data_IF_879554756989
#
_entry.id   IF_879554756989
#
_cell.length_a   1.000
_cell.length_b   1.000
_cell.length_c   1.000
_cell.angle_alpha   90.00
_cell.angle_beta   90.00
_cell.angle_gamma   90.00
#
_symmetry.space_group_name_H-M   'P 1'
#
loop_
_entity.id
_entity.type
_entity.pdbx_description
1 polymer ?
#
# COMPACT_ATOMS: atom_id res chain seq x y z
N UNK A 1 24.01 -17.98 13.34
CA UNK A 1 25.05 -18.31 12.32
C UNK A 1 25.35 -17.51 11.60
N UNK A 2 24.80 -17.38 10.17
CA UNK A 2 24.65 -16.21 9.04
C UNK A 2 25.06 -14.66 9.75
N UNK A 3 24.52 -14.55 10.56
CA UNK A 3 24.87 -12.90 11.05
C UNK A 3 25.64 -13.14 11.66
N UNK A 4 26.10 -13.88 12.59
CA UNK A 4 27.43 -13.52 13.09
C UNK A 4 29.04 -13.80 12.47
N UNK A 5 28.89 -14.19 11.17
CA UNK A 5 29.80 -14.35 10.25
C UNK A 5 29.67 -12.87 8.99
N UNK A 6 28.82 -12.22 9.56
CA UNK A 6 28.99 -10.70 8.68
C UNK A 6 29.63 -9.86 9.80
N UNK A 7 29.75 -9.78 11.00
CA UNK A 7 30.62 -9.00 12.03
C UNK A 7 29.59 -7.72 11.98
N UNK A 8 27.99 -7.64 12.50
CA UNK A 8 27.52 -6.02 12.39
C UNK A 8 28.15 -4.96 12.99
N UNK A 9 27.89 -4.04 13.13
CA UNK A 9 28.35 -2.95 14.03
C UNK A 9 26.73 -2.34 14.09
N UNK A 10 25.63 -3.10 14.03
CA UNK A 10 24.04 -2.97 14.45
C UNK A 10 23.52 -4.11 13.91
N UNK A 11 22.93 -4.70 14.43
CA UNK A 11 21.63 -5.61 14.19
C UNK A 11 19.82 -4.83 13.95
N UNK A 12 19.23 -4.49 13.24
CA UNK A 12 17.81 -3.65 12.63
C UNK A 12 17.26 -4.84 12.44
N UNK A 13 15.74 -4.98 13.24
CA UNK A 13 15.26 -6.02 13.52
C UNK A 13 13.67 -5.87 13.18
N UNK A 14 12.29 -6.37 13.66
CA UNK A 14 11.03 -6.21 13.86
C UNK A 14 10.90 -7.09 14.94
N UNK A 15 9.59 -6.79 15.70
CA UNK A 15 9.28 -7.43 17.28
C UNK A 15 9.07 -8.82 16.92
N UNK A 16 8.59 -9.12 15.20
CA UNK A 16 8.89 -10.38 14.46
C UNK A 16 9.89 -11.57 15.38
N UNK A 17 11.10 -10.78 15.57
CA UNK A 17 12.20 -11.10 15.75
C UNK A 17 12.43 -11.39 17.62
N UNK A 18 11.94 -11.27 18.63
CA UNK A 18 11.86 -10.91 19.79
C UNK A 18 12.35 -12.27 20.97
N UNK A 19 11.51 -13.60 19.79
CA UNK A 19 12.46 -14.60 20.67
C UNK A 19 13.67 -15.78 20.38
N UNK A 20 14.35 -13.96 19.37
CA UNK A 20 15.84 -14.60 19.47
C UNK A 20 16.87 -13.09 19.63
N UNK A 21 15.93 -12.21 20.26
CA UNK A 21 16.93 -10.91 20.77
C UNK A 21 18.26 -11.45 21.79
N UNK A 22 17.47 -11.79 22.52
CA UNK A 22 18.83 -11.85 23.23
C UNK A 22 19.99 -13.02 22.85
N UNK A 23 19.99 -13.49 21.45
CA UNK A 23 20.96 -14.28 20.60
C UNK A 23 21.69 -13.09 19.67
N UNK A 24 20.52 -12.05 18.85
CA UNK A 24 21.28 -10.98 18.21
C UNK A 24 21.97 -10.23 19.34
N UNK A 25 21.48 -9.75 20.63
CA UNK A 25 22.30 -8.78 21.08
C UNK A 25 23.76 -9.07 22.00
N UNK A 26 23.93 -10.72 21.76
CA UNK A 26 24.79 -11.01 22.13
C UNK A 26 26.30 -11.25 21.09
N UNK A 27 25.95 -10.67 19.59
CA UNK A 27 26.49 -10.58 18.57
C UNK A 27 26.91 -9.04 18.22
N UNK A 28 25.89 -7.90 18.19
CA UNK A 28 25.81 -6.90 18.31
C UNK A 28 24.56 -6.11 18.81
N UNK A 29 24.94 -4.61 19.38
CA UNK A 29 23.84 -3.96 19.34
C UNK A 29 22.45 -4.05 18.59
N UNK A 30 21.15 -4.36 18.90
CA UNK A 30 20.12 -5.01 18.29
C UNK A 30 19.21 -3.97 18.60
N UNK A 31 18.31 -3.45 17.61
CA UNK A 31 17.15 -2.77 17.32
C UNK A 31 15.97 -3.29 17.13
N UNK A 32 14.98 -3.79 17.68
CA UNK A 32 13.70 -4.04 16.97
C UNK A 32 12.70 -2.92 17.28
N UNK A 33 12.12 -2.38 15.33
CA UNK A 33 11.18 -2.03 15.38
C UNK A 33 9.97 -2.34 15.77
N UNK A 34 9.41 -1.75 16.66
CA UNK A 34 7.87 -2.45 16.86
C UNK A 34 6.83 -2.57 15.63
N UNK A 35 6.73 -4.02 15.22
CA UNK A 35 5.27 -3.62 14.07
C UNK A 35 4.49 -4.35 14.24
N UNK A 36 3.13 -3.32 14.70
CA UNK A 36 1.56 -3.47 15.00
C UNK A 36 1.10 -3.49 14.12
N UNK A 37 1.31 -3.39 11.79
CA UNK A 37 0.37 -3.76 11.27
C UNK A 37 1.30 -2.95 10.19
N UNK A 38 0.70 -3.09 8.89
CA UNK A 38 1.46 -2.78 7.40
C UNK A 38 1.32 -1.26 7.39
N UNK A 39 0.53 -0.32 7.99
CA UNK A 39 0.22 0.99 8.34
C UNK A 39 1.32 1.29 9.15
N UNK A 40 1.61 0.60 10.21
CA UNK A 40 3.02 0.92 10.94
C UNK A 40 4.03 1.77 10.30
N UNK A 41 4.67 1.53 9.37
CA UNK A 41 5.66 1.76 8.41
C UNK A 41 6.61 3.08 8.44
N UNK A 42 5.61 4.41 9.30
CA UNK A 42 6.45 6.13 9.57
C UNK A 42 6.74 5.40 10.56
N UNK A 43 6.59 4.65 11.34
CA UNK A 43 6.98 4.69 12.73
C UNK A 43 8.31 3.77 13.01
N UNK A 44 8.02 2.63 12.49
CA UNK A 44 9.07 2.09 12.05
C UNK A 44 10.23 2.35 11.25
N UNK A 45 10.35 3.91 10.16
CA UNK A 45 10.67 4.35 9.31
C UNK A 45 11.52 5.10 10.89
N UNK A 46 10.68 5.79 11.80
CA UNK A 46 11.46 6.59 12.31
C UNK A 46 12.43 5.98 13.76
N UNK A 47 12.31 5.09 13.98
CA UNK A 47 12.96 3.65 15.23
C UNK A 47 14.21 3.92 14.10
N UNK A 48 14.26 3.34 13.06
CA UNK A 48 15.22 2.92 12.52
C UNK A 48 16.23 4.02 12.08
N UNK A 49 15.71 5.53 11.68
CA UNK A 49 16.55 6.02 11.81
C UNK A 49 16.97 7.13 13.00
N UNK A 50 16.57 7.07 14.19
CA UNK A 50 17.02 7.18 15.21
C UNK A 50 18.09 6.07 15.74
N UNK A 51 18.15 4.59 15.49
CA UNK A 51 19.41 3.36 15.84
C UNK A 51 20.19 3.61 14.72
N UNK A 52 20.26 4.31 13.40
CA UNK A 52 21.29 5.00 12.58
C UNK A 52 21.86 6.06 12.85
N UNK A 53 21.33 6.82 14.06
CA UNK A 53 21.67 8.26 14.36
C UNK A 53 21.62 9.24 12.98
N UNK A 54 19.97 9.21 12.15
CA UNK A 54 19.89 10.23 10.64
C UNK A 54 18.50 10.67 11.38
N UNK A 55 18.12 11.29 11.98
CA UNK A 55 17.19 11.31 12.86
C UNK A 55 16.51 12.72 11.69
N UNK A 56 17.19 13.41 11.84
CA UNK A 56 17.11 14.81 11.12
C UNK A 56 16.79 14.31 9.73
N UNK A 57 17.45 13.78 9.36
CA UNK A 57 17.14 13.18 8.02
C UNK A 57 15.96 12.29 7.48
N UNK A 58 15.29 11.20 8.90
CA UNK A 58 14.51 10.46 8.71
C UNK A 58 12.70 11.23 8.92
N UNK A 59 13.23 12.70 10.10
CA UNK A 59 12.29 13.52 9.72
C UNK A 59 12.22 14.62 8.58
N UNK A 60 13.03 15.19 8.01
CA UNK A 60 12.88 15.29 6.31
C UNK A 60 12.17 14.79 5.42
N UNK A 61 12.34 13.40 5.37
CA UNK A 61 11.94 12.60 4.37
C UNK A 61 10.54 12.42 4.99
N UNK A 62 9.93 12.60 6.16
CA UNK A 62 8.19 12.33 6.47
C UNK A 62 8.14 13.88 5.98
N UNK A 63 8.42 14.77 6.22
CA UNK A 63 7.84 16.10 6.02
C UNK A 63 7.26 16.04 4.47
N UNK A 64 8.70 15.59 3.83
CA UNK A 64 8.49 15.55 2.44
C UNK A 64 7.45 14.93 1.66
N UNK A 65 7.08 13.35 2.46
CA UNK A 65 5.72 12.56 2.54
C UNK A 65 4.57 13.64 2.50
N UNK A 66 4.39 14.49 3.90
CA UNK A 66 3.33 15.02 4.38
C UNK A 66 2.64 16.04 3.06
N UNK A 67 3.88 16.90 2.85
CA UNK A 67 3.95 18.11 1.86
C UNK A 67 3.40 17.54 0.64
N UNK A 68 3.86 16.20 -0.24
CA UNK A 68 3.26 15.15 -1.50
C UNK A 68 1.91 15.43 -1.17
N UNK A 69 1.36 14.93 0.19
CA UNK A 69 -0.10 14.50 0.46
C UNK A 69 -0.86 15.75 0.05
N UNK A 70 -0.25 16.56 1.03
CA UNK A 70 -1.26 18.10 1.05
C UNK A 70 -1.26 18.96 -0.36
N UNK A 71 0.00 18.72 -0.96
CA UNK A 71 0.13 18.95 -2.22
C UNK A 71 -0.77 18.33 -3.93
N UNK A 72 -1.39 16.89 -3.83
CA UNK A 72 -2.01 16.06 -4.17
C UNK A 72 -3.55 16.46 -3.82
N UNK A 73 -3.89 16.90 -2.29
CA UNK A 73 -5.18 17.07 -2.56
C UNK A 73 -5.36 18.70 -3.01
N UNK A 74 -4.74 19.43 -2.76
CA UNK A 74 -4.61 21.04 -3.36
C UNK A 74 -4.50 20.83 -4.75
N UNK A 75 -4.04 19.71 -5.81
CA UNK A 75 -4.57 20.09 -7.29
C UNK A 75 -5.66 19.30 -7.51
N UNK A 76 -6.06 18.23 -6.71
CA UNK A 76 -7.70 17.80 -6.67
C UNK A 76 -8.48 18.76 -6.46
N UNK A 77 -8.28 19.82 -5.90
CA UNK A 77 -9.34 20.55 -5.47
C UNK A 77 -10.80 20.20 -4.81
N UNK A 78 -11.74 20.26 -4.88
CA UNK A 78 -13.28 20.55 -4.22
C UNK A 78 -13.25 18.54 -4.81
N UNK A 79 -12.67 18.19 -5.80
CA UNK A 79 -12.79 16.61 -6.02
C UNK A 79 -12.11 15.30 -4.81
N UNK A 80 -11.29 16.40 -3.99
CA UNK A 80 -10.37 16.04 -2.92
C UNK A 80 -11.38 14.80 -1.75
N UNK A 81 -12.34 15.57 -1.50
CA UNK A 81 -13.79 15.57 -0.98
C UNK A 81 -14.70 14.37 -1.46
N UNK A 82 -14.81 14.52 -2.70
CA UNK A 82 -16.20 13.74 -3.30
C UNK A 82 -15.53 12.25 -3.69
N UNK A 83 -14.44 11.93 -4.18
CA UNK A 83 -13.86 11.28 -5.12
C UNK A 83 -13.74 9.83 -3.90
N UNK A 84 -14.21 8.62 -4.39
CA UNK A 84 -14.10 8.00 -3.76
C UNK A 84 -12.95 6.61 -4.68
N UNK A 85 -12.40 6.30 -3.53
CA UNK A 85 -11.01 5.81 -3.83
C UNK A 85 -10.84 4.01 -3.51
N UNK A 86 -11.07 3.07 -4.56
CA UNK A 86 -11.26 1.86 -4.27
C UNK A 86 -10.09 0.83 -4.68
N UNK A 87 -9.39 0.19 -3.47
CA UNK A 87 -8.20 -0.47 -4.02
C UNK A 87 -8.20 -2.02 -3.92
N UNK A 88 -8.63 -2.89 -5.28
CA UNK A 88 -8.77 -4.31 -4.82
C UNK A 88 -7.29 -4.83 -5.55
N UNK A 89 -7.04 -5.56 -4.31
CA UNK A 89 -5.72 -6.59 -4.70
C UNK A 89 -6.34 -8.14 -5.07
N UNK A 90 -5.65 -8.65 -6.16
CA UNK A 90 -6.52 -9.82 -6.75
C UNK A 90 -4.82 -10.50 -6.51
N UNK A 91 -5.29 -11.89 -6.02
CA UNK A 91 -4.77 -13.03 -5.16
C UNK A 91 -5.22 -14.06 -6.33
N UNK A 92 -3.99 -15.23 -6.71
CA UNK A 92 -4.72 -16.67 -7.20
C UNK A 92 -5.75 -17.53 -7.11
N UNK A 93 -6.74 -17.26 -5.92
CA UNK A 93 -7.55 -18.02 -5.51
C UNK A 93 -8.66 -16.98 -4.73
N UNK A 94 -8.74 -15.29 -4.67
CA UNK A 94 -9.36 -14.68 -4.28
C UNK A 94 -9.12 -13.24 -4.33
N UNK A 95 -10.32 -12.27 -4.52
CA UNK A 95 -10.21 -10.92 -4.84
C UNK A 95 -10.37 -10.39 -3.24
N UNK A 96 -9.64 -9.21 -2.93
CA UNK A 96 -9.68 -8.81 -1.32
C UNK A 96 -9.66 -7.29 -1.43
N UNK A 97 -10.66 -6.21 -0.98
CA UNK A 97 -10.63 -4.89 -0.82
C UNK A 97 -9.86 -4.48 0.18
N UNK A 98 -8.88 -4.22 -0.29
CA UNK A 98 -7.97 -3.22 0.85
C UNK A 98 -8.23 -2.44 1.56
N UNK A 99 -8.14 -2.25 2.62
CA UNK A 99 -8.35 -1.22 4.28
C UNK A 99 -7.49 -0.70 4.44
N UNK A 100 -7.98 -0.12 5.82
CA UNK A 100 -6.94 0.77 6.53
C UNK A 100 -5.70 0.46 7.08
N UNK A 101 -6.12 -0.63 7.51
CA UNK A 101 -4.79 -1.52 7.98
C UNK A 101 -3.72 -2.08 7.54
N UNK A 102 -4.08 -1.63 6.07
CA UNK A 102 -2.82 -2.10 4.89
C UNK A 102 -1.75 -0.99 4.47
N UNK A 103 -0.91 -0.98 4.21
CA UNK A 103 -0.17 0.38 3.62
C UNK A 103 -0.45 1.22 2.74
N UNK A 104 -1.30 1.20 1.71
CA UNK A 104 -1.44 1.64 0.58
C UNK A 104 -2.89 2.34 1.07
N UNK A 105 -3.41 1.54 1.58
CA UNK A 105 -4.65 1.74 2.77
C UNK A 105 -4.40 2.65 3.65
N UNK A 106 -3.31 3.13 4.54
CA UNK A 106 -2.63 3.97 5.45
C UNK A 106 -2.53 5.12 4.43
N UNK A 107 -2.05 5.19 3.42
CA UNK A 107 -1.38 6.01 2.64
C UNK A 107 -2.68 6.87 1.91
N UNK A 108 -3.59 6.39 1.53
CA UNK A 108 -4.84 7.04 1.27
C UNK A 108 -5.56 7.64 2.08
N UNK A 109 -5.40 6.98 3.65
CA UNK A 109 -6.11 7.63 5.11
C UNK A 109 -5.50 8.76 5.14
N UNK A 110 -4.26 8.85 4.60
CA UNK A 110 -2.97 9.65 5.71
C UNK A 110 -3.78 11.26 4.10
N UNK A 111 -3.89 10.92 2.76
CA UNK A 111 -4.49 12.35 2.16
C UNK A 111 -6.02 12.41 2.08
N UNK A 112 -6.47 11.41 2.96
CA UNK A 112 -7.90 11.97 3.70
C UNK A 112 -8.68 11.68 2.68
N UNK A 113 -8.38 10.94 1.12
CA UNK A 113 -9.42 10.57 0.22
C UNK A 113 -10.90 9.53 0.49
N UNK A 114 -11.80 9.89 0.34
CA UNK A 114 -12.76 9.00 0.44
C UNK A 114 -12.51 7.93 -0.53
N UNK A 115 -13.14 7.01 0.33
CA UNK A 115 -13.40 5.38 0.08
C UNK A 115 -14.92 4.49 0.43
N UNK A 116 -14.74 3.24 -0.44
CA UNK A 116 -16.22 2.97 -0.42
C UNK A 116 -16.51 2.62 0.69
N UNK A 117 -17.74 2.41 1.17
CA UNK A 117 -17.85 2.08 2.93
C UNK A 117 -17.13 0.66 3.09
N UNK A 118 -17.07 -0.28 2.10
CA UNK A 118 -16.26 -1.84 2.08
C UNK A 118 -15.22 -1.62 2.26
N UNK A 119 -14.51 -0.63 2.35
CA UNK A 119 -13.25 -0.27 2.60
C UNK A 119 -12.49 0.49 3.52
N UNK A 120 -13.24 1.16 4.59
CA UNK A 120 -13.22 1.67 5.74
C UNK A 120 -12.92 1.07 6.58
N UNK A 121 -12.74 -0.29 6.65
CA UNK A 121 -12.47 -0.84 8.66
C UNK A 121 -10.94 -0.68 8.66
N UNK A 122 -10.65 -1.67 9.54
CA UNK A 122 -9.16 -1.22 9.76
C UNK A 122 -8.65 -2.42 9.75
N UNK A 123 -8.92 -3.34 9.25
CA UNK A 123 -8.04 -4.80 8.75
C UNK A 123 -7.09 -4.42 7.67
N UNK A 124 -6.23 -5.63 7.09
CA UNK A 124 -5.20 -5.35 5.70
C UNK A 124 -6.37 -5.35 4.60
N UNK A 125 -7.42 -6.25 4.76
CA UNK A 125 -8.37 -6.10 3.84
C UNK A 125 -9.28 -6.97 3.90
N UNK A 126 -10.31 -7.18 3.21
CA UNK A 126 -11.66 -7.73 3.47
C UNK A 126 -12.07 -8.92 1.98
N UNK A 127 -11.65 -10.06 2.15
CA UNK A 127 -11.86 -10.59 1.04
C UNK A 127 -13.52 -10.84 0.57
N UNK A 128 -13.33 -10.81 -0.68
CA UNK A 128 -14.77 -10.76 -1.08
C UNK A 128 -15.58 -12.00 -1.99
N UNK A 129 -16.32 -12.55 -2.07
CA UNK A 129 -17.28 -12.98 -2.85
C UNK A 129 -17.19 -12.71 -4.69
N UNK A 130 -17.81 -13.77 -6.20
CA UNK A 130 -17.78 -12.86 -7.10
C UNK A 130 -18.97 -11.86 -7.09
N UNK A 131 -20.25 -12.80 -6.10
CA UNK A 131 -21.30 -11.74 -6.30
C UNK A 131 -21.12 -10.41 -4.98
N UNK A 132 -20.34 -10.37 -4.65
CA UNK A 132 -19.97 -8.78 -3.55
C UNK A 132 -19.07 -8.25 -4.78
N UNK A 133 -18.58 -8.42 -5.69
CA UNK A 133 -17.82 -7.43 -6.77
C UNK A 133 -18.34 -6.16 -6.64
N UNK A 134 -19.65 -5.91 -6.55
CA UNK A 134 -20.21 -4.63 -6.66
C UNK A 134 -19.63 -3.70 -5.32
N UNK A 135 -19.26 -4.35 -4.27
CA UNK A 135 -18.83 -3.98 -3.30
C UNK A 135 -17.20 -2.98 -3.75
N UNK A 136 -16.15 -3.31 -4.08
CA UNK A 136 -15.62 -2.78 -4.63
C UNK A 136 -15.66 -1.47 -5.85
N UNK A 137 -16.70 -1.21 -6.07
CA UNK A 137 -17.25 -0.09 -6.67
C UNK A 137 -16.67 1.33 -5.86
N UNK A 138 -16.25 2.21 -6.76
CA UNK A 138 -15.65 3.45 -6.46
C UNK A 138 -15.60 4.60 -7.77
N UNK A 139 -15.46 6.10 -7.70
CA UNK A 139 -15.23 6.53 -8.78
C UNK A 139 -14.22 6.14 -9.53
N UNK A 140 -12.94 6.01 -8.78
CA UNK A 140 -11.47 5.08 -9.19
C UNK A 140 -11.33 4.04 -8.43
N UNK A 141 -10.56 2.98 -9.53
CA UNK A 141 -10.17 1.51 -8.64
C UNK A 141 -8.69 1.40 -9.01
N UNK A 142 -8.26 1.48 -8.03
CA UNK A 142 -6.63 0.89 -8.18
C UNK A 142 -6.75 -0.41 -7.64
N UNK A 143 -6.16 -1.65 -9.02
CA UNK A 143 -5.90 -2.94 -8.68
C UNK A 143 -4.37 -3.47 -9.01
N UNK A 144 -4.03 -3.99 -8.17
CA UNK A 144 -2.83 -4.43 -8.08
C UNK A 144 -3.09 -5.79 -7.87
N UNK A 145 -1.14 -6.50 -7.83
CA UNK A 145 -1.27 -8.14 -7.39
C UNK A 145 0.31 -8.35 -7.13
N UNK A 146 0.68 -9.00 -6.48
CA UNK A 146 1.57 -9.78 -6.33
C UNK A 146 1.90 -11.16 -5.34
N UNK A 147 2.82 -11.47 -6.13
CA UNK A 147 3.27 -13.14 -5.94
C UNK A 147 4.36 -13.47 -5.88
N UNK A 148 5.53 -14.30 -5.15
CA UNK A 148 6.51 -14.79 -5.10
C UNK A 148 7.06 -16.15 -5.93
N UNK A 149 6.10 -16.45 -7.12
CA UNK A 149 6.39 -17.63 -7.48
C UNK A 149 5.78 -17.47 -8.85
N UNK A 150 6.46 -18.07 -9.79
CA UNK A 150 6.17 -18.03 -11.32
C UNK A 150 4.77 -18.67 -11.34
N UNK A 151 4.23 -19.91 -10.72
CA UNK A 151 3.01 -20.38 -10.71
C UNK A 151 1.74 -19.32 -10.38
N UNK A 152 2.07 -19.07 -9.35
CA UNK A 152 0.71 -18.05 -8.56
C UNK A 152 1.15 -17.22 -9.80
N UNK A 153 1.72 -16.67 -10.23
CA UNK A 153 1.55 -15.50 -10.91
C UNK A 153 0.74 -15.74 -12.25
N UNK A 154 0.95 -16.57 -13.02
CA UNK A 154 0.15 -17.25 -14.25
C UNK A 154 -1.66 -17.57 -13.68
N UNK A 155 -1.65 -17.74 -12.01
CA UNK A 155 -2.73 -18.08 -11.97
C UNK A 155 -3.72 -17.13 -11.48
N UNK A 156 -3.11 -16.22 -11.20
CA UNK A 156 -3.59 -14.44 -10.80
C UNK A 156 -3.77 -14.07 -11.99
N UNK A 157 -2.59 -13.83 -13.52
CA UNK A 157 -3.15 -13.41 -14.80
C UNK A 157 -4.49 -14.08 -14.72
N UNK A 158 -4.48 -15.37 -15.07
CA UNK A 158 -6.07 -16.14 -15.58
C UNK A 158 -7.09 -15.29 -14.51
N UNK A 159 -6.92 -15.10 -13.21
CA UNK A 159 -8.01 -14.52 -12.17
C UNK A 159 -8.95 -13.38 -13.40
N UNK A 160 -7.71 -12.58 -13.59
CA UNK A 160 -7.65 -11.15 -13.79
C UNK A 160 -8.10 -11.27 -15.14
N UNK A 161 -7.79 -11.88 -16.09
CA UNK A 161 -8.59 -11.48 -17.46
C UNK A 161 -10.14 -12.23 -17.04
N UNK A 162 -10.79 -13.60 -16.78
CA UNK A 162 -11.83 -13.85 -16.40
C UNK A 162 -12.57 -12.92 -15.71
N UNK A 163 -12.07 -11.96 -14.43
CA UNK A 163 -12.33 -10.74 -13.92
C UNK A 163 -13.37 -9.15 -14.88
N UNK A 164 -12.29 -9.56 -15.93
CA UNK A 164 -12.15 -8.36 -17.19
C UNK A 164 -13.29 -8.67 -17.86
N UNK A 165 -13.65 -9.77 -18.08
CA UNK A 165 -14.69 -10.24 -19.16
C UNK A 165 -16.27 -10.69 -18.10
N UNK A 166 -16.21 -10.46 -16.86
CA UNK A 166 -17.30 -10.53 -15.96
C UNK A 166 -18.32 -9.64 -16.33
N UNK A 167 -19.54 -10.08 -16.32
CA UNK A 167 -20.83 -9.50 -16.42
C UNK A 167 -20.98 -8.61 -15.35
N UNK A 168 -20.18 -8.74 -13.98
CA UNK A 168 -20.53 -8.04 -12.47
C UNK A 168 -19.37 -7.34 -12.64
N UNK A 169 -18.79 -7.46 -13.23
CA UNK A 169 -17.46 -6.81 -12.97
C UNK A 169 -17.41 -5.32 -13.98
N UNK A 170 -18.30 -5.49 -15.36
CA UNK A 170 -18.40 -5.18 -16.19
C UNK A 170 -19.63 -3.74 -16.00
N UNK A 171 -20.03 -4.23 -15.14
CA UNK A 171 -20.76 -3.58 -14.26
C UNK A 171 -21.15 -2.14 -13.24
N UNK A 172 -19.79 -2.14 -13.09
CA UNK A 172 -18.73 -1.10 -12.32
C UNK A 172 -18.89 0.19 -12.65
N UNK A 173 -18.96 0.89 -11.91
CA UNK A 173 -19.95 2.30 -12.35
C UNK A 173 -17.55 2.87 -13.32
N UNK A 174 -16.90 2.66 -12.48
CA UNK A 174 -16.11 2.79 -12.77
C UNK A 174 -15.14 2.23 -13.93
N UNK A 175 -15.59 0.68 -14.17
CA UNK A 175 -15.16 -0.01 -15.70
C UNK A 175 -15.81 0.76 -16.71
N UNK A 176 -17.60 1.43 -16.87
CA UNK A 176 -17.66 1.46 -17.54
C UNK A 176 -17.48 2.98 -17.85
N UNK A 177 -17.04 4.04 -17.14
CA UNK A 177 -15.92 5.26 -16.71
C UNK A 177 -14.27 4.72 -16.96
N UNK A 178 -14.07 3.89 -17.69
CA UNK A 178 -12.74 3.47 -18.04
C UNK A 178 -11.18 4.27 -16.64
N UNK A 179 -12.21 4.44 -15.54
CA UNK A 179 -11.34 4.74 -14.34
C UNK A 179 -10.83 3.22 -13.51
N UNK A 180 -9.97 2.71 -14.27
CA UNK A 180 -9.69 1.13 -13.50
C UNK A 180 -8.11 1.25 -13.87
N UNK A 181 -7.29 1.49 -12.94
CA UNK A 181 -6.26 1.44 -12.86
C UNK A 181 -4.96 0.80 -12.26
N UNK A 182 -4.33 -0.08 -13.40
CA UNK A 182 -3.16 -1.38 -13.29
C UNK A 182 -2.53 -0.79 -12.77
N UNK A 183 -1.80 -0.77 -11.03
CA UNK A 183 -0.37 -0.23 -10.47
C UNK A 183 0.06 -1.52 -10.07
N UNK A 184 1.74 -0.83 -9.90
CA UNK A 184 2.58 -2.42 -9.79
C UNK A 184 2.51 -2.39 -8.29
N UNK A 185 2.22 -3.77 -7.84
CA UNK A 185 2.15 -4.48 -6.62
C UNK A 185 3.53 -4.50 -6.16
N UNK A 186 5.17 -3.81 -6.40
CA UNK A 186 5.45 -4.23 -5.79
C UNK A 186 5.87 -3.06 -4.72
N UNK A 187 5.62 -1.82 -5.03
CA UNK A 187 5.68 -1.06 -4.10
C UNK A 187 4.06 -0.88 -3.22
N UNK A 188 2.80 -0.73 -3.94
CA UNK A 188 1.96 -0.91 -3.17
C UNK A 188 1.53 -1.79 -1.90
N UNK A 189 1.76 -2.93 -1.75
CA UNK A 189 2.29 -4.04 -0.58
C UNK A 189 3.33 -3.48 -0.10
N UNK A 190 4.12 -2.17 -0.10
CA UNK A 190 5.37 -1.66 0.28
C UNK A 190 5.28 -1.55 2.00
N UNK A 191 6.42 -0.55 2.63
CA UNK A 191 6.77 -0.81 3.76
C UNK A 191 7.75 0.22 4.69
N UNK A 192 7.79 1.47 3.55
CA UNK A 192 8.63 2.17 3.62
C UNK A 192 8.79 3.35 3.10
N UNK A 193 9.40 4.85 3.24
CA UNK A 193 8.77 5.52 2.48
C UNK A 193 9.33 6.21 0.96
N UNK A 194 10.30 5.21 0.37
CA UNK A 194 10.48 4.65 -0.82
C UNK A 194 9.09 4.39 -1.67
N UNK A 195 8.49 3.13 -1.39
CA UNK A 195 7.35 2.44 -1.41
C UNK A 195 5.99 3.36 -1.50
N UNK A 196 5.92 4.21 -0.35
CA UNK A 196 4.97 5.12 0.07
C UNK A 196 5.06 6.40 -1.32
N UNK A 197 6.09 6.84 -1.60
CA UNK A 197 6.38 8.06 -2.66
C UNK A 197 5.95 7.23 -3.96
N UNK A 198 6.40 6.09 -4.02
CA UNK A 198 5.90 5.26 -5.66
C UNK A 198 4.44 5.11 -5.98
N UNK A 199 3.54 4.88 -4.40
CA UNK A 199 2.26 5.03 -4.58
C UNK A 199 1.35 6.53 -4.92
N UNK A 200 2.53 7.28 -3.90
CA UNK A 200 1.53 9.12 -4.11
C UNK A 200 2.15 9.45 -5.38
N UNK A 201 2.84 8.86 -6.79
CA UNK A 201 3.38 9.02 -7.95
C UNK A 201 2.62 8.47 -8.78
N UNK A 202 1.53 7.47 -8.20
CA UNK A 202 0.61 6.71 -9.28
C UNK A 202 -0.62 7.36 -8.95
N UNK A 203 -0.94 8.11 -7.74
CA UNK A 203 -2.05 8.74 -7.36
C UNK A 203 -1.83 10.14 -8.09
N UNK A 204 -0.86 10.83 -8.32
CA UNK A 204 -0.73 11.95 -9.36
C UNK A 204 -1.06 11.86 -10.52
N UNK A 205 -0.36 10.97 -11.14
CA UNK A 205 -0.41 10.03 -12.66
C UNK A 205 -1.96 9.88 -12.92
N UNK A 206 -2.75 9.74 -12.04
CA UNK A 206 -4.46 9.04 -12.46
C UNK A 206 -5.23 9.92 -12.22
N UNK A 207 -4.77 10.74 -10.67
CA UNK A 207 -6.05 11.54 -10.21
C UNK A 207 -6.15 12.53 -10.62
N UNK A 208 -4.76 13.26 -11.30
CA UNK A 208 -4.62 14.82 -11.89
C UNK A 208 -4.08 14.89 -13.39
N UNK A 209 -3.24 14.22 -13.64
CA UNK A 209 -2.38 14.25 -15.12
C UNK A 209 -3.40 13.30 -16.21
N UNK A 210 -4.45 12.89 -15.64
CA UNK A 210 -5.24 11.90 -17.20
C UNK A 210 -6.49 13.39 -17.14
N UNK A 211 -6.97 13.60 -16.20
CA UNK A 211 -8.08 14.53 -16.33
C UNK A 211 -7.62 15.60 -16.65
N UNK A 212 -6.58 16.66 -16.89
CA UNK A 212 -6.06 17.13 -17.70
C UNK A 212 -5.64 17.44 -19.12
N UNK A 213 -5.43 15.87 -19.23
CA UNK A 213 -5.82 15.51 -20.45
C UNK A 213 -6.94 15.39 -21.16
N UNK A 214 -7.89 15.19 -20.23
CA UNK A 214 -9.37 14.96 -20.44
C UNK A 214 -10.33 16.30 -20.96
N UNK A 215 -9.93 17.26 -20.34
CA UNK A 215 -10.87 18.85 -19.53
C UNK A 215 -10.70 20.17 -21.47
#
# INVERSE_FOLDING_TARGET
>A
EKVLKMQPDLILGSTYSEDIYDQLSQIAPTVLAKYDGSDSWKAIHQTVGEAVNQTEKTEQILDDYWSRLEMLREKLGDRADTIEISVVRIYPDRISLIQKGSFSGSILEDVQLSRPPSQRGNEVGRNISKEQLPLADGDVIFVWTHTNTEQERRKTKSVIQKLQTDPLWSQLEAVQQEKVYHVNGSYWIGSGPIAANLVIDDLFRYLVEEEESSS
#
